data_IF_272500845196
#
_entry.id   IF_272500845196
#
_cell.length_a   1.000
_cell.length_b   1.000
_cell.length_c   1.000
_cell.angle_alpha   90.00
_cell.angle_beta   90.00
_cell.angle_gamma   90.00
#
_symmetry.space_group_name_H-M   'P 1'
#
loop_
_entity.id
_entity.type
_entity.pdbx_description
1 polymer ?
#
# COMPACT_ATOMS: atom_id res chain seq x y z
N UNK A 1 67.60 71.03 -1.84
CA UNK A 1 67.55 70.26 -1.24
C UNK A 1 67.45 68.64 -1.41
N UNK A 2 68.16 68.05 -2.12
CA UNK A 2 68.83 67.28 -1.00
C UNK A 2 68.60 65.40 -1.26
N UNK A 3 68.50 64.50 -2.08
CA UNK A 3 68.76 63.44 -2.05
C UNK A 3 67.37 61.95 -1.46
N UNK A 4 67.61 61.54 -2.75
CA UNK A 4 68.08 60.17 -3.31
C UNK A 4 68.10 58.89 -2.22
N UNK A 5 67.37 58.01 -2.08
CA UNK A 5 68.15 56.54 -2.79
C UNK A 5 66.58 55.57 -2.38
N UNK A 6 66.30 54.97 -3.24
CA UNK A 6 67.26 53.90 -3.63
C UNK A 6 66.89 52.78 -2.58
N UNK A 7 66.35 51.71 -2.31
CA UNK A 7 66.40 50.32 -1.65
C UNK A 7 65.12 49.05 -2.50
N UNK A 8 66.40 48.40 -3.00
CA UNK A 8 66.18 47.47 -3.21
C UNK A 8 65.49 46.26 -1.82
N UNK A 9 64.67 45.15 -2.31
CA UNK A 9 64.57 44.31 -1.24
C UNK A 9 64.30 43.04 -2.12
N UNK A 10 64.58 42.22 -1.70
CA UNK A 10 65.43 41.07 -2.39
C UNK A 10 64.04 39.88 -2.16
N UNK A 11 63.87 39.17 -3.68
CA UNK A 11 63.06 38.13 -4.52
C UNK A 11 63.50 37.23 -2.84
N UNK A 12 62.34 36.61 -2.04
CA UNK A 12 63.02 35.97 -0.81
C UNK A 12 62.18 34.20 -1.77
N UNK A 13 63.23 33.64 -1.73
CA UNK A 13 63.27 31.92 -2.58
C UNK A 13 62.51 31.17 -1.57
N UNK A 14 60.99 30.65 -2.41
CA UNK A 14 60.59 29.80 -1.64
C UNK A 14 61.36 28.92 -1.12
N UNK A 15 60.95 28.32 0.19
CA UNK A 15 61.71 27.12 0.63
C UNK A 15 61.46 25.73 -0.18
N UNK A 16 62.81 25.00 -0.87
CA UNK A 16 62.47 23.97 -1.91
C UNK A 16 62.04 22.69 -0.34
N UNK A 17 60.44 22.28 -1.43
CA UNK A 17 60.38 20.80 -0.70
C UNK A 17 61.05 20.10 -0.51
N UNK A 18 61.52 19.04 0.33
CA UNK A 18 62.12 18.18 0.63
C UNK A 18 61.99 16.87 -0.47
N UNK A 19 62.52 16.90 -1.26
CA UNK A 19 62.23 15.75 -1.97
C UNK A 19 62.73 14.39 -1.23
N UNK A 20 61.32 13.57 -1.05
CA UNK A 20 60.98 12.07 -0.51
C UNK A 20 60.75 11.01 -1.83
N UNK A 21 61.92 10.68 -1.65
CA UNK A 21 62.25 9.45 -3.05
C UNK A 21 61.29 8.22 -2.35
N UNK A 22 60.11 7.38 -3.26
CA UNK A 22 59.07 6.62 -2.78
C UNK A 22 59.37 5.26 -2.42
N UNK A 23 59.17 5.16 -1.08
CA UNK A 23 59.00 4.06 -0.53
C UNK A 23 57.65 3.78 -0.25
N UNK A 24 57.21 3.32 -0.62
CA UNK A 24 55.71 1.92 -0.51
C UNK A 24 54.38 2.68 0.04
N UNK A 25 53.33 3.40 -1.21
CA UNK A 25 52.69 3.47 -1.01
C UNK A 25 51.71 2.52 -0.39
N UNK A 26 50.92 2.28 0.93
CA UNK A 26 50.14 1.47 1.19
C UNK A 26 49.12 0.68 -0.02
N UNK A 27 49.33 -0.73 0.24
CA UNK A 27 48.96 -1.28 -0.72
C UNK A 27 47.21 -1.20 -0.72
N UNK A 28 46.79 -0.28 -2.00
CA UNK A 28 45.04 0.25 -2.29
C UNK A 28 44.52 -1.08 -2.11
N UNK A 29 43.70 -1.33 -1.33
CA UNK A 29 42.81 -2.64 -1.06
C UNK A 29 42.19 -2.51 -2.30
N UNK A 30 42.24 -3.69 -3.00
CA UNK A 30 41.15 -3.65 -4.28
C UNK A 30 39.68 -3.33 -4.03
N UNK A 31 39.29 -2.06 -4.11
CA UNK A 31 38.00 -1.74 -4.08
C UNK A 31 37.03 -2.19 -4.91
N UNK A 32 36.40 -3.23 -4.33
CA UNK A 32 35.50 -4.17 -5.44
C UNK A 32 34.50 -3.35 -5.84
N UNK A 33 34.54 -2.38 -7.45
CA UNK A 33 34.02 -1.90 -7.74
C UNK A 33 32.36 -1.77 -7.80
N UNK A 34 31.48 -1.62 -7.50
CA UNK A 34 30.21 -1.61 -6.99
C UNK A 34 29.53 -2.15 -8.36
N UNK A 35 29.42 -3.57 -8.42
CA UNK A 35 28.85 -4.23 -10.26
C UNK A 35 27.71 -2.91 -10.41
N UNK A 36 27.44 -2.13 -11.10
CA UNK A 36 27.06 -1.28 -11.89
C UNK A 36 26.15 -1.93 -12.48
N UNK A 37 25.37 -2.60 -12.47
CA UNK A 37 24.21 -3.01 -12.78
C UNK A 37 23.56 -1.96 -13.22
N UNK A 38 23.06 -2.25 -14.74
CA UNK A 38 22.25 -0.83 -15.52
C UNK A 38 20.91 -1.23 -14.86
N UNK A 39 19.95 -0.38 -14.50
CA UNK A 39 18.93 -0.14 -13.56
C UNK A 39 17.41 -0.69 -14.34
N UNK A 40 17.82 -1.52 -15.32
CA UNK A 40 16.79 -1.90 -15.76
C UNK A 40 15.94 -3.45 -16.00
N UNK A 41 16.57 -4.73 -14.97
CA UNK A 41 15.75 -5.57 -14.93
C UNK A 41 15.17 -5.90 -13.59
N UNK A 42 14.06 -5.70 -13.49
CA UNK A 42 13.38 -5.63 -12.13
C UNK A 42 12.98 -7.14 -12.04
N UNK A 43 12.93 -8.05 -13.34
CA UNK A 43 12.10 -9.33 -13.14
C UNK A 43 12.69 -10.51 -12.16
N UNK A 44 13.76 -10.35 -11.77
CA UNK A 44 14.08 -10.76 -10.39
C UNK A 44 13.65 -10.47 -9.00
N UNK A 45 13.23 -9.80 -9.18
CA UNK A 45 11.65 -9.04 -7.91
C UNK A 45 10.95 -9.31 -7.99
N UNK A 46 10.22 -9.81 -8.88
CA UNK A 46 8.65 -10.44 -8.90
C UNK A 46 8.16 -11.15 -8.23
N UNK A 47 7.32 -11.19 -6.84
CA UNK A 47 7.18 -11.97 -5.79
C UNK A 47 6.51 -12.63 -6.71
N UNK A 48 6.55 -14.27 -6.34
CA UNK A 48 6.27 -15.12 -6.95
C UNK A 48 4.79 -15.06 -6.57
N UNK A 49 3.73 -15.15 -7.71
CA UNK A 49 2.38 -15.19 -6.87
C UNK A 49 1.59 -16.76 -6.50
N UNK A 50 2.85 -17.35 -6.03
CA UNK A 50 2.18 -18.55 -5.31
C UNK A 50 2.78 -18.44 -3.86
N UNK A 51 2.40 -17.39 -3.36
CA UNK A 51 2.85 -17.30 -2.20
C UNK A 51 1.72 -18.13 -0.93
N UNK A 52 0.85 -18.59 -1.54
CA UNK A 52 0.13 -19.24 -0.68
C UNK A 52 -0.17 -21.12 -0.90
N UNK A 53 1.01 -21.32 -1.76
CA UNK A 53 1.76 -22.66 -2.04
C UNK A 53 2.33 -22.88 -1.29
N UNK A 54 1.86 -23.95 -0.42
CA UNK A 54 3.03 -24.42 0.78
C UNK A 54 3.79 -25.61 -0.13
N UNK A 55 5.51 -24.92 0.00
CA UNK A 55 6.08 -25.93 -0.47
C UNK A 55 5.65 -27.73 -0.32
N UNK A 56 5.16 -28.50 -1.08
CA UNK A 56 5.60 -29.99 -0.39
C UNK A 56 6.52 -31.12 -1.05
N UNK A 57 7.34 -30.60 -1.98
CA UNK A 57 8.52 -31.41 -2.29
C UNK A 57 9.44 -30.60 -1.78
N UNK A 58 10.63 -31.20 -1.78
CA UNK A 58 11.56 -30.83 -1.26
C UNK A 58 12.54 -29.50 -2.80
N UNK A 59 12.54 -30.38 -3.62
CA UNK A 59 12.50 -29.66 -5.11
C UNK A 59 11.63 -28.40 -5.19
N UNK A 60 10.38 -28.36 -4.28
CA UNK A 60 10.00 -27.23 -4.74
C UNK A 60 10.14 -26.07 -3.99
N UNK A 61 11.21 -26.10 -2.74
CA UNK A 61 12.34 -25.50 -2.18
C UNK A 61 13.07 -24.70 -2.93
N UNK A 62 13.30 -24.03 -4.03
CA UNK A 62 14.56 -23.17 -4.80
C UNK A 62 14.97 -22.43 -3.58
N UNK A 63 15.60 -22.69 -3.17
CA UNK A 63 17.14 -21.86 -2.26
C UNK A 63 17.47 -21.28 -3.86
N UNK A 64 16.59 -20.25 -4.10
CA UNK A 64 17.30 -19.18 -4.67
C UNK A 64 18.46 -18.22 -4.73
N UNK A 65 19.78 -19.26 -4.60
CA UNK A 65 21.03 -18.68 -4.27
C UNK A 65 21.24 -17.68 -4.64
N UNK A 66 21.26 -16.78 -3.78
CA UNK A 66 21.99 -15.41 -3.69
C UNK A 66 21.04 -14.32 -4.87
N UNK A 67 20.25 -14.14 -4.57
CA UNK A 67 19.86 -12.75 -5.51
C UNK A 67 20.56 -11.62 -4.54
N UNK A 68 21.96 -11.66 -4.61
CA UNK A 68 23.17 -10.97 -3.66
C UNK A 68 23.00 -9.65 -5.02
N UNK A 69 22.23 -9.10 -4.78
CA UNK A 69 21.98 -7.58 -6.02
C UNK A 69 22.29 -6.24 -5.11
N UNK A 70 22.81 -5.45 -5.66
CA UNK A 70 22.82 -4.40 -4.94
C UNK A 70 21.81 -3.48 -5.64
N UNK A 71 20.87 -3.11 -5.19
CA UNK A 71 19.88 -2.06 -5.50
C UNK A 71 19.85 -0.08 -5.01
N UNK A 72 19.73 0.06 -5.67
CA UNK A 72 19.93 1.55 -6.02
C UNK A 72 18.20 1.87 -4.75
N UNK A 73 17.89 3.08 -3.81
CA UNK A 73 17.06 3.75 -3.57
C UNK A 73 15.58 3.95 -4.62
N UNK A 74 15.75 4.51 -5.66
CA UNK A 74 14.52 4.22 -6.79
C UNK A 74 13.95 3.14 -7.12
N UNK A 75 14.82 1.96 -7.22
CA UNK A 75 14.54 1.00 -7.98
C UNK A 75 13.44 0.29 -6.64
N UNK A 76 14.03 0.52 -5.18
CA UNK A 76 13.37 -0.18 -3.74
C UNK A 76 12.24 0.50 -3.78
N UNK A 77 12.13 1.76 -4.35
CA UNK A 77 10.80 2.46 -4.21
C UNK A 77 9.70 1.85 -5.19
N UNK A 78 10.07 1.88 -6.33
CA UNK A 78 9.62 1.66 -6.95
C UNK A 78 8.93 -0.01 -6.97
N UNK A 79 10.13 -1.68 -6.71
CA UNK A 79 9.68 -2.33 -6.08
C UNK A 79 8.75 -2.64 -5.18
N UNK A 80 8.74 -1.67 -4.17
CA UNK A 80 8.07 -1.70 -2.79
C UNK A 80 6.44 -1.75 -3.87
N UNK A 81 6.26 -0.47 -4.44
CA UNK A 81 4.95 -0.02 -4.71
C UNK A 81 4.39 -0.84 -5.80
N UNK A 82 5.31 -1.73 -6.39
CA UNK A 82 4.92 -3.01 -7.25
C UNK A 82 3.76 -4.35 -6.33
N UNK A 83 4.62 -4.71 -5.09
CA UNK A 83 4.64 -5.48 -4.38
C UNK A 83 3.84 -5.52 -3.31
N UNK A 84 3.70 -4.40 -2.44
CA UNK A 84 2.42 -3.68 -1.46
C UNK A 84 1.94 -4.40 -1.63
N UNK A 85 1.35 -5.23 -0.29
CA UNK A 85 0.14 -5.61 -0.35
C UNK A 85 -1.11 -4.55 -0.32
N UNK A 86 -0.45 -3.89 1.24
CA UNK A 86 -1.13 -3.00 1.36
C UNK A 86 -2.16 -1.23 0.68
N UNK A 87 -0.92 -1.47 -0.58
CA UNK A 87 -1.13 -0.33 -1.57
C UNK A 87 -2.11 -1.18 -3.02
N UNK A 88 -1.63 -2.69 -2.45
CA UNK A 88 -3.12 -3.50 -3.39
C UNK A 88 -4.53 -2.69 -3.00
N UNK A 89 -4.65 -3.34 -1.44
CA UNK A 89 -6.10 -3.24 -0.63
C UNK A 89 -6.20 -1.38 -0.71
N UNK A 90 -5.29 -0.46 -0.82
CA UNK A 90 -5.98 0.55 -1.00
C UNK A 90 -6.26 1.16 -2.82
N UNK A 91 -5.92 0.40 -3.45
CA UNK A 91 -6.14 0.72 -5.05
C UNK A 91 -7.74 -0.43 -4.90
N UNK A 92 -7.98 -1.18 -4.43
CA UNK A 92 -8.87 -1.70 -4.48
C UNK A 92 -10.10 -1.20 -3.48
N UNK A 93 -9.76 -0.89 -2.50
CA UNK A 93 -10.91 0.30 -1.77
C UNK A 93 -10.80 1.38 -2.69
N UNK A 94 -10.38 2.14 -3.64
CA UNK A 94 -10.45 2.69 -4.42
C UNK A 94 -11.73 2.84 -5.88
N UNK A 95 -11.40 1.41 -6.30
CA UNK A 95 -12.34 1.05 -7.34
C UNK A 95 -13.76 0.54 -6.76
N UNK A 96 -13.47 -0.12 -5.54
CA UNK A 96 -14.82 0.33 -4.64
C UNK A 96 -15.44 1.25 -4.93
N UNK A 97 -14.94 2.46 -4.27
CA UNK A 97 -15.96 3.89 -4.09
C UNK A 97 -16.22 4.41 -5.52
N UNK A 98 -15.58 4.08 -6.40
CA UNK A 98 -15.45 4.33 -7.78
C UNK A 98 -17.12 3.52 -8.28
N UNK A 99 -16.40 2.35 -8.14
CA UNK A 99 -18.15 1.92 -8.48
C UNK A 99 -19.52 2.04 -7.43
N UNK A 100 -19.22 2.55 -6.15
CA UNK A 100 -20.13 3.57 -5.82
C UNK A 100 -20.66 4.33 -6.08
N UNK A 101 -19.86 5.62 -6.90
CA UNK A 101 -20.15 6.62 -6.95
C UNK A 101 -21.11 6.45 -8.24
N UNK A 102 -20.65 4.80 -9.06
CA UNK A 102 -21.48 4.82 -10.52
C UNK A 102 -22.79 4.55 -10.39
N UNK A 103 -22.79 3.46 -9.20
CA UNK A 103 -23.99 3.15 -8.15
C UNK A 103 -24.86 4.44 -7.55
N UNK A 104 -24.31 5.43 -7.26
CA UNK A 104 -25.55 6.44 -6.68
C UNK A 104 -25.30 7.58 -7.92
N UNK A 105 -25.19 7.43 -8.92
CA UNK A 105 -25.03 8.44 -10.51
C UNK A 105 -26.27 7.26 -11.10
N UNK A 106 -26.24 5.76 -10.85
CA UNK A 106 -27.43 4.91 -11.39
C UNK A 106 -28.99 5.39 -10.98
N UNK A 107 -29.27 6.07 -9.59
CA UNK A 107 -30.37 6.62 -9.09
C UNK A 107 -30.97 7.79 -10.08
N UNK A 108 -30.08 7.99 -11.11
CA UNK A 108 -30.67 9.12 -11.91
C UNK A 108 -31.75 8.26 -12.77
N UNK A 109 -31.16 7.03 -12.84
CA UNK A 109 -32.38 6.45 -13.91
C UNK A 109 -33.20 5.64 -13.48
N UNK A 110 -34.10 5.30 -14.06
CA UNK A 110 -35.66 4.09 -13.87
C UNK A 110 -34.67 3.28 -13.21
N UNK A 111 -34.86 2.59 -12.11
CA UNK A 111 -35.02 1.09 -11.65
C UNK A 111 -35.86 0.14 -12.40
N UNK A 112 -35.66 -0.84 -13.10
CA UNK A 112 -36.39 -2.26 -13.55
C UNK A 112 -36.02 -3.36 -12.80
N UNK A 113 -37.12 -4.02 -12.19
CA UNK A 113 -36.87 -4.74 -11.08
C UNK A 113 -37.34 -6.31 -11.92
N UNK A 114 -37.00 -7.46 -12.23
CA UNK A 114 -37.52 -8.21 -13.14
C UNK A 114 -38.04 -9.61 -12.01
N UNK A 115 -38.74 -10.35 -11.66
CA UNK A 115 -39.11 -11.60 -10.89
C UNK A 115 -40.07 -12.69 -11.67
N UNK A 116 -39.88 -13.72 -11.36
CA UNK A 116 -40.29 -14.89 -11.86
C UNK A 116 -40.30 -15.79 -10.46
N UNK A 117 -41.50 -16.38 -9.89
CA UNK A 117 -41.80 -16.81 -9.27
C UNK A 117 -43.18 -18.18 -9.23
N UNK A 118 -42.42 -19.61 -9.42
CA UNK A 118 -42.99 -20.60 -9.33
C UNK A 118 -44.06 -21.08 -8.14
N UNK A 119 -45.27 -21.33 -7.68
CA UNK A 119 -45.48 -21.92 -6.31
C UNK A 119 -46.55 -22.78 -6.49
N UNK A 120 -46.23 -23.97 -5.86
CA UNK A 120 -47.29 -24.25 -5.22
C UNK A 120 -48.08 -24.38 -4.11
N UNK A 121 -49.55 -24.31 -4.65
CA UNK A 121 -50.10 -24.06 -2.82
C UNK A 121 -51.35 -25.29 -2.94
N UNK A 122 -51.37 -25.95 -1.60
CA UNK A 122 -52.09 -26.83 -1.37
C UNK A 122 -53.00 -25.94 0.14
N UNK A 123 -54.47 -26.16 -0.30
CA UNK A 123 -55.76 -25.16 1.01
C UNK A 123 -56.51 -26.26 1.52
N UNK A 124 -55.81 -27.14 2.32
CA UNK A 124 -56.67 -27.88 3.10
C UNK A 124 -58.08 -27.02 3.74
N UNK A 125 -57.81 -25.60 3.79
CA UNK A 125 -59.35 -24.83 4.14
C UNK A 125 -60.16 -24.63 3.18
N UNK A 126 -59.32 -24.55 1.91
CA UNK A 126 -60.00 -24.25 0.67
C UNK A 126 -60.69 -25.47 0.14
N UNK A 127 -60.09 -26.92 0.39
CA UNK A 127 -60.52 -28.37 0.30
C UNK A 127 -62.01 -27.93 1.00
N UNK A 128 -61.82 -28.10 2.31
CA UNK A 128 -63.05 -27.68 3.52
C UNK A 128 -64.12 -27.48 3.06
N UNK A 129 -63.81 -25.56 2.54
CA UNK A 129 -64.75 -24.87 2.03
C UNK A 129 -65.82 -25.88 0.82
N UNK A 130 -64.79 -26.35 -0.23
CA UNK A 130 -65.74 -26.57 -1.48
C UNK A 130 -66.43 -27.81 -1.17
N UNK A 131 -65.86 -28.65 -0.31
CA UNK A 131 -66.76 -29.72 0.25
C UNK A 131 -68.49 -29.21 1.16
N UNK A 132 -68.18 -28.20 1.71
CA UNK A 132 -68.89 -28.02 2.54
C UNK A 132 -70.01 -27.18 1.62
N UNK A 133 -69.82 -26.28 0.30
CA UNK A 133 -70.35 -25.91 -0.62
C UNK A 133 -71.37 -27.41 -1.64
N UNK A 134 -70.17 -28.00 -1.44
CA UNK A 134 -71.41 -29.38 -2.34
C UNK A 134 -72.58 -30.09 -1.40
N UNK A 135 -72.03 -30.22 -0.05
CA UNK A 135 -73.39 -30.69 0.77
C UNK A 135 -74.50 -30.02 0.63
N UNK A 136 -74.70 -28.67 -0.23
CA UNK A 136 -75.91 -27.65 0.43
C UNK A 136 -76.77 -28.15 -1.17
N UNK A 137 -75.65 -28.57 -2.18
CA UNK A 137 -76.41 -28.27 -3.38
C UNK A 137 -76.57 -29.68 -4.12
N UNK A 138 -77.78 -30.67 -4.52
CA UNK A 138 -77.04 -31.80 -4.90
C UNK A 138 -77.23 -31.21 -6.33
N UNK A 139 -76.70 -32.41 -6.59
CA UNK A 139 -75.78 -32.19 -8.41
C UNK A 139 -74.82 -31.61 -9.03
N UNK A 140 -74.28 -30.68 -7.84
CA UNK A 140 -73.02 -29.91 -8.49
C UNK A 140 -71.48 -30.57 -8.34
N UNK A 141 -70.89 -30.80 -9.34
CA UNK A 141 -69.98 -32.30 -9.32
C UNK A 141 -68.82 -30.81 -9.83
N UNK A 142 -67.98 -31.02 -8.27
CA UNK A 142 -66.93 -29.98 -8.46
C UNK A 142 -65.62 -31.06 -8.91
N UNK A 143 -64.83 -30.53 -9.84
CA UNK A 143 -63.71 -30.97 -10.15
C UNK A 143 -62.40 -30.20 -9.98
N UNK A 144 -62.28 -29.23 -8.91
CA UNK A 144 -61.34 -28.58 -8.73
C UNK A 144 -60.97 -29.26 -7.26
N UNK A 145 -59.30 -29.57 -7.69
CA UNK A 145 -58.37 -29.45 -7.06
C UNK A 145 -57.92 -28.44 -6.29
N UNK A 146 -57.96 -28.25 -5.30
CA UNK A 146 -57.18 -26.87 -4.76
C UNK A 146 -56.02 -26.43 -4.16
N UNK A 147 -55.26 -27.96 -5.02
CA UNK A 147 -53.85 -27.32 -5.58
C UNK A 147 -53.91 -26.85 -6.56
N UNK A 148 -53.11 -25.41 -6.67
CA UNK A 148 -53.00 -25.06 -7.46
C UNK A 148 -51.29 -24.54 -7.42
N UNK A 149 -50.90 -24.41 -9.11
CA UNK A 149 -49.60 -24.30 -9.60
C UNK A 149 -49.58 -22.70 -10.35
N UNK A 150 -49.22 -21.87 -9.40
CA UNK A 150 -49.07 -20.55 -10.28
C UNK A 150 -47.51 -19.71 -10.69
N UNK A 151 -47.42 -19.78 -12.28
CA UNK A 151 -46.03 -19.41 -12.66
C UNK A 151 -46.70 -17.81 -12.57
N UNK A 152 -45.91 -16.92 -12.11
CA UNK A 152 -45.75 -15.81 -11.93
C UNK A 152 -44.63 -14.71 -12.19
N UNK A 153 -44.48 -13.87 -13.43
CA UNK A 153 -43.83 -12.71 -13.52
C UNK A 153 -44.26 -11.46 -13.74
N UNK A 154 -43.22 -10.82 -12.93
CA UNK A 154 -43.52 -9.37 -12.66
C UNK A 154 -42.26 -8.77 -13.18
N UNK A 155 -42.26 -7.41 -14.30
CA UNK A 155 -41.39 -6.80 -14.57
C UNK A 155 -42.29 -5.32 -13.67
N UNK A 156 -41.29 -4.37 -12.93
CA UNK A 156 -41.43 -3.33 -12.35
C UNK A 156 -40.65 -2.01 -12.39
N UNK A 157 -40.95 -0.86 -13.28
CA UNK A 157 -39.90 0.15 -13.06
C UNK A 157 -40.45 1.28 -12.15
N UNK A 158 -39.17 1.44 -11.65
CA UNK A 158 -39.72 2.47 -10.47
C UNK A 158 -38.59 3.63 -10.73
N UNK A 159 -39.38 5.15 -10.63
CA UNK A 159 -38.20 5.98 -10.57
C UNK A 159 -39.04 6.96 -9.79
N UNK A 160 -37.86 7.59 -9.29
CA UNK A 160 -38.54 9.10 -8.21
C UNK A 160 -37.90 9.70 -8.75
N UNK A 161 -39.31 11.15 -9.50
CA UNK A 161 -38.66 12.32 -10.09
C UNK A 161 -38.19 13.22 -9.27
N UNK A 162 -38.83 13.06 -8.56
CA UNK A 162 -38.57 14.36 -7.25
C UNK A 162 -38.03 13.98 -5.59
N UNK A 163 -36.92 13.97 -5.22
CA UNK A 163 -36.35 13.02 -3.82
C UNK A 163 -36.24 14.39 -3.20
N UNK A 164 -36.50 15.82 -3.23
CA UNK A 164 -36.28 17.36 -2.68
C UNK A 164 -34.52 17.78 -2.52
N UNK A 165 -33.80 16.78 -3.36
CA UNK A 165 -32.13 17.05 -2.75
C UNK A 165 -31.76 15.78 -2.52
N UNK A 166 -32.11 14.90 -1.91
CA UNK A 166 -31.58 13.66 -1.54
C UNK A 166 -30.65 12.67 -2.51
N UNK A 167 -31.29 12.90 -4.08
CA UNK A 167 -30.48 12.01 -4.88
C UNK A 167 -29.18 12.75 -5.19
N UNK A 168 -29.13 14.35 -5.34
CA UNK A 168 -28.14 14.66 -5.86
C UNK A 168 -26.89 15.28 -4.62
N UNK A 169 -27.46 15.08 -3.10
CA UNK A 169 -26.79 14.73 -1.92
C UNK A 169 -25.82 13.57 -1.90
N UNK A 170 -26.89 12.29 -2.17
CA UNK A 170 -26.26 11.07 -2.51
C UNK A 170 -24.90 11.09 -2.99
N UNK A 171 -25.22 11.91 -4.69
CA UNK A 171 -23.95 11.10 -5.71
C UNK A 171 -22.76 12.57 -5.02
N UNK A 172 -23.12 13.59 -4.47
CA UNK A 172 -22.15 14.22 -4.08
C UNK A 172 -21.30 13.70 -2.90
N UNK A 173 -22.25 13.21 -2.19
CA UNK A 173 -20.92 12.29 -0.86
C UNK A 173 -20.34 11.34 -1.35
N UNK A 174 -21.09 10.68 -2.18
CA UNK A 174 -20.34 9.35 -3.14
C UNK A 174 -19.02 10.03 -3.87
N UNK A 175 -19.16 11.50 -4.70
CA UNK A 175 -17.96 11.86 -5.23
C UNK A 175 -17.07 12.14 -4.31
N UNK A 176 -17.25 13.03 -2.93
CA UNK A 176 -16.51 12.76 -1.83
C UNK A 176 -15.47 11.98 -1.20
N UNK A 177 -16.69 10.63 -1.06
CA UNK A 177 -15.79 9.32 -0.79
C UNK A 177 -14.69 9.27 -1.75
N UNK A 178 -15.13 9.26 -2.86
CA UNK A 178 -14.18 8.61 -3.75
C UNK A 178 -12.97 9.54 -3.77
N UNK A 179 -12.89 11.03 -3.72
CA UNK A 179 -11.96 12.10 -3.51
C UNK A 179 -11.07 11.57 -2.23
N UNK A 180 -11.59 11.68 -1.11
CA UNK A 180 -11.42 11.12 0.44
C UNK A 180 -10.44 9.91 0.00
N UNK A 181 -10.52 8.97 -1.09
CA UNK A 181 -10.26 7.57 -0.54
C UNK A 181 -8.83 7.95 -1.67
N UNK A 182 -9.09 8.71 -3.04
CA UNK A 182 -7.72 9.01 -3.75
C UNK A 182 -6.86 9.74 -2.78
N UNK A 183 -6.84 11.00 -1.95
CA UNK A 183 -5.92 11.33 -0.90
C UNK A 183 -5.72 10.18 -0.11
N UNK A 184 -6.37 9.37 0.46
CA UNK A 184 -5.96 8.21 1.67
C UNK A 184 -4.81 7.40 0.56
N UNK A 185 -5.35 6.56 -0.53
CA UNK A 185 -3.84 6.23 -1.78
C UNK A 185 -2.79 7.42 -1.46
N UNK A 186 -2.84 8.68 -1.73
CA UNK A 186 -1.48 9.12 -2.05
C UNK A 186 -0.91 9.32 -0.45
N UNK A 187 -1.36 9.31 0.46
CA UNK A 187 -1.10 9.01 1.99
C UNK A 187 -0.20 7.80 2.14
N UNK A 188 -1.09 6.73 1.63
CA UNK A 188 -0.30 5.39 1.77
C UNK A 188 0.84 5.73 0.83
N UNK A 189 0.88 5.59 -0.38
CA UNK A 189 1.90 6.03 -1.11
C UNK A 189 3.48 6.80 -0.48
N UNK A 190 2.60 8.18 -0.07
CA UNK A 190 3.73 8.61 0.64
C UNK A 190 4.56 8.20 1.77
N UNK A 191 3.52 7.64 2.70
CA UNK A 191 4.21 6.94 4.10
C UNK A 191 5.40 5.61 3.17
N UNK A 192 4.75 5.01 2.53
CA UNK A 192 5.70 3.50 1.87
C UNK A 192 6.72 4.35 1.45
N UNK A 193 6.90 4.87 0.02
CA UNK A 193 8.38 5.77 0.34
C UNK A 193 8.79 5.87 0.99
N UNK A 194 8.26 6.61 2.13
CA UNK A 194 9.48 7.68 3.30
C UNK A 194 10.04 5.92 4.09
N UNK A 195 8.68 4.96 3.91
CA UNK A 195 9.23 3.66 5.60
C UNK A 195 10.58 2.83 4.28
N UNK A 196 10.37 3.18 2.62
CA UNK A 196 11.55 1.95 1.85
C UNK A 196 12.63 3.15 2.20
N UNK A 197 12.65 4.48 2.34
CA UNK A 197 13.98 5.03 1.75
C UNK A 197 14.30 4.80 3.38
N UNK A 198 13.91 4.91 4.75
CA UNK A 198 14.49 4.67 5.87
C UNK A 198 15.13 3.46 5.91
N UNK A 199 13.99 2.31 5.85
CA UNK A 199 15.16 0.82 5.65
C UNK A 199 16.08 0.82 4.84
N UNK A 200 15.78 1.70 3.74
CA UNK A 200 17.31 1.51 2.65
C UNK A 200 18.43 2.00 3.34
N UNK A 201 18.11 3.66 3.82
CA UNK A 201 19.82 4.16 4.23
C UNK A 201 20.28 3.61 5.90
N UNK A 202 18.83 2.55 6.90
CA UNK A 202 19.58 1.59 7.60
C UNK A 202 20.38 0.64 7.23
N UNK A 203 19.80 0.07 5.90
CA UNK A 203 20.65 -1.00 5.70
C UNK A 203 22.01 -0.42 4.93
N UNK A 204 22.00 0.67 4.24
CA UNK A 204 23.13 1.20 3.93
C UNK A 204 24.19 1.83 4.89
N UNK A 205 24.10 2.18 6.11
CA UNK A 205 24.17 2.27 7.35
C UNK A 205 24.93 1.58 7.90
N UNK A 206 24.13 0.51 7.58
CA UNK A 206 24.24 -0.93 8.89
C UNK A 206 25.74 -1.76 7.93
N UNK A 207 25.64 -1.85 6.55
CA UNK A 207 26.99 -1.91 5.74
C UNK A 207 28.25 -1.33 6.17
N UNK A 208 27.54 0.36 6.08
CA UNK A 208 29.48 1.08 6.45
C UNK A 208 29.67 0.55 7.90
N UNK A 209 29.18 0.31 8.95
CA UNK A 209 29.71 -0.14 9.98
C UNK A 209 29.81 -1.02 10.46
N UNK A 210 29.95 -2.22 9.20
CA UNK A 210 30.67 -3.56 9.10
C UNK A 210 32.10 -3.20 8.48
N UNK A 211 32.28 -2.50 7.18
CA UNK A 211 33.07 -2.27 6.71
C UNK A 211 34.28 -1.26 8.15
N UNK A 212 33.57 -0.38 9.01
CA UNK A 212 34.75 0.20 9.76
C UNK A 212 34.40 -0.17 11.15
N UNK A 213 33.72 -1.39 11.52
CA UNK A 213 34.17 -2.54 12.25
C UNK A 213 35.32 -3.63 11.90
N UNK A 214 35.55 -3.87 10.26
CA UNK A 214 36.35 -4.61 9.48
C UNK A 214 37.66 -4.05 9.66
N UNK A 215 37.84 -2.46 9.26
CA UNK A 215 38.59 -1.41 9.33
C UNK A 215 39.44 -2.16 11.25
N UNK A 216 38.62 -1.59 12.21
CA UNK A 216 38.88 -1.47 13.64
C UNK A 216 39.57 -2.92 14.02
N UNK A 217 39.28 -4.09 13.25
CA UNK A 217 40.24 -5.51 13.77
C UNK A 217 41.31 -5.93 13.36
N UNK A 218 41.21 -4.91 11.65
CA UNK A 218 42.80 -5.26 11.09
C UNK A 218 43.88 -4.25 12.22
N UNK A 219 42.85 -2.92 12.84
CA UNK A 219 44.63 -2.19 13.33
C UNK A 219 44.27 -2.75 14.68
N UNK A 220 43.48 -3.28 15.57
CA UNK A 220 44.11 -4.11 16.50
C UNK A 220 44.86 -5.10 16.21
N UNK A 221 44.63 -5.83 15.07
CA UNK A 221 45.34 -6.77 14.64
C UNK A 221 47.05 -6.48 14.53
N UNK A 222 46.95 -5.51 14.07
CA UNK A 222 48.16 -4.54 13.56
C UNK A 222 48.84 -4.19 15.26
N UNK A 223 47.90 -3.64 15.81
CA UNK A 223 48.11 -3.29 17.34
C UNK A 223 49.52 -4.41 18.25
N UNK A 224 48.38 -5.44 18.31
CA UNK A 224 48.59 -6.65 18.87
C UNK A 224 50.16 -7.30 18.06
N UNK A 225 50.61 -7.49 16.72
CA UNK A 225 51.66 -7.76 15.88
C UNK A 225 53.10 -7.05 16.91
N UNK A 226 52.78 -5.57 16.50
CA UNK A 226 53.77 -4.82 16.93
C UNK A 226 53.72 -5.17 18.45
N UNK A 227 53.06 -5.02 19.14
CA UNK A 227 53.27 -5.17 20.92
C UNK A 227 53.98 -6.88 21.42
N UNK A 228 53.46 -7.83 20.20
CA UNK A 228 54.40 -8.79 20.40
C UNK A 228 55.87 -8.76 19.94
N UNK A 229 56.13 -8.17 18.54
CA UNK A 229 57.34 -7.47 17.88
C UNK A 229 58.76 -7.36 19.26
N UNK A 230 57.59 -6.01 19.88
CA UNK A 230 58.69 -5.48 21.35
C UNK A 230 59.07 -5.91 22.01
N UNK A 231 57.61 -7.04 22.78
CA UNK A 231 58.37 -7.71 23.86
C UNK A 231 59.22 -9.06 23.50
N UNK A 232 59.26 -9.81 22.42
CA UNK A 232 60.45 -10.48 21.60
C UNK A 232 61.43 -9.78 21.83
N UNK A 233 61.77 -8.28 21.44
CA UNK A 233 62.84 -7.45 21.63
C UNK A 233 63.41 -7.08 22.61
N UNK A 234 62.17 -7.68 23.85
CA UNK A 234 62.93 -6.83 25.24
C UNK A 234 62.65 -5.63 25.47
N UNK A 235 61.44 -4.78 24.53
CA UNK A 235 61.11 -3.32 24.43
C UNK A 235 60.03 -3.59 25.41
N UNK A 236 59.01 -4.05 24.73
CA UNK A 236 57.74 -4.16 25.34
C UNK A 236 57.44 -5.16 27.07
N UNK A 237 56.52 -5.30 27.13
CA UNK A 237 55.71 -6.03 28.43
C UNK A 237 54.69 -7.14 28.07
N UNK A 238 54.62 -8.38 29.03
CA UNK A 238 53.58 -9.37 28.51
C UNK A 238 51.99 -8.66 28.75
N UNK A 239 52.49 -7.64 29.43
CA UNK A 239 50.83 -7.12 30.20
C UNK A 239 50.24 -5.93 28.50
N UNK A 240 51.17 -5.63 27.77
CA UNK A 240 50.99 -4.74 26.87
C UNK A 240 50.70 -5.77 25.90
N UNK A 241 50.98 -6.69 25.16
CA UNK A 241 50.44 -7.87 24.58
C UNK A 241 48.97 -8.25 24.84
N UNK A 242 49.24 -8.23 26.16
CA UNK A 242 47.58 -8.88 26.70
C UNK A 242 46.44 -8.28 26.68
N UNK A 243 46.93 -6.74 26.77
CA UNK A 243 46.31 -6.01 26.24
C UNK A 243 45.39 -5.89 25.11
N UNK A 244 46.58 -5.96 23.94
CA UNK A 244 46.09 -5.95 22.76
C UNK A 244 45.14 -6.91 22.46
N UNK A 245 45.37 -8.30 23.09
CA UNK A 245 44.60 -9.83 22.63
C UNK A 245 43.36 -9.26 23.16
N UNK A 246 43.37 -8.41 24.33
CA UNK A 246 41.73 -8.21 24.42
C UNK A 246 41.37 -7.16 23.37
N UNK A 247 42.16 -5.93 22.96
CA UNK A 247 41.09 -4.72 22.35
C UNK A 247 40.89 -5.97 21.14
N UNK A 248 41.51 -6.73 20.64
CA UNK A 248 41.31 -7.51 19.42
C UNK A 248 40.34 -8.52 19.57
N UNK A 249 40.11 -8.74 20.67
CA UNK A 249 38.96 -9.40 20.79
C UNK A 249 37.39 -8.67 21.45
N UNK A 250 37.98 -7.69 21.36
CA UNK A 250 36.68 -6.77 21.68
C UNK A 250 36.18 -6.10 20.47
N UNK A 251 37.28 -5.66 19.51
CA UNK A 251 36.91 -5.36 18.32
C UNK A 251 36.44 -6.91 16.76
N UNK A 252 36.64 -7.74 17.41
CA UNK A 252 36.23 -8.89 16.63
C UNK A 252 34.76 -9.31 17.06
N UNK A 253 34.47 -8.96 18.17
CA UNK A 253 32.64 -9.27 19.25
C UNK A 253 32.33 -7.93 18.33
N UNK A 254 32.33 -6.56 18.12
CA UNK A 254 32.30 -5.73 18.04
C UNK A 254 31.96 -5.97 16.21
N UNK A 255 32.50 -6.42 15.21
CA UNK A 255 32.48 -6.72 14.33
C UNK A 255 31.38 -7.90 14.05
N UNK A 256 30.97 -9.14 14.65
CA UNK A 256 29.84 -10.01 14.84
C UNK A 256 28.96 -9.35 15.00
N UNK A 257 28.59 -8.03 15.80
CA UNK A 257 27.35 -7.36 16.28
C UNK A 257 26.54 -6.28 14.87
N UNK A 258 27.99 -6.08 14.40
CA UNK A 258 28.01 -5.07 13.44
C UNK A 258 26.94 -6.03 12.24
N UNK A 259 27.67 -7.32 11.63
CA UNK A 259 27.72 -8.18 11.13
C UNK A 259 26.22 -8.59 11.46
N UNK A 260 25.72 -8.50 12.34
CA UNK A 260 24.01 -9.11 12.68
C UNK A 260 23.04 -8.31 12.53
N UNK A 261 23.22 -6.79 13.31
CA UNK A 261 22.92 -5.77 12.45
C UNK A 261 22.26 -5.54 11.20
N UNK A 262 23.70 -5.74 10.34
CA UNK A 262 23.77 -5.96 9.05
C UNK A 262 22.62 -6.80 8.26
N UNK A 263 22.69 -7.84 8.73
CA UNK A 263 21.86 -8.78 8.15
C UNK A 263 20.39 -8.74 8.89
N UNK A 264 20.27 -8.13 10.03
CA UNK A 264 18.56 -7.52 9.82
C UNK A 264 18.07 -6.66 9.71
N UNK A 265 19.19 -5.50 9.40
CA UNK A 265 18.74 -4.42 8.47
C UNK A 265 18.12 -4.87 6.53
N UNK A 266 18.96 -5.42 6.26
CA UNK A 266 18.95 -6.04 4.80
C UNK A 266 17.42 -6.89 4.91
N UNK A 267 16.83 -7.72 6.07
CA UNK A 267 15.85 -8.60 5.78
C UNK A 267 14.59 -7.51 6.30
N UNK A 268 14.94 -6.69 7.22
CA UNK A 268 13.68 -5.58 7.11
C UNK A 268 13.54 -5.02 5.28
N UNK A 269 14.65 -4.46 4.97
CA UNK A 269 14.04 -3.96 3.58
C UNK A 269 13.36 -4.71 2.57
N UNK A 270 14.05 -6.32 3.06
CA UNK A 270 13.70 -7.45 2.17
C UNK A 270 12.22 -7.51 2.35
N UNK A 271 11.68 -7.77 3.71
CA UNK A 271 10.40 -7.55 4.32
C UNK A 271 9.26 -6.44 3.88
N UNK A 272 10.04 -5.31 3.78
CA UNK A 272 9.19 -3.81 2.95
C UNK A 272 8.92 -4.31 1.42
N UNK A 273 10.13 -4.64 0.69
CA UNK A 273 10.07 -4.49 -0.50
C UNK A 273 8.90 -6.04 -0.73
N UNK A 274 8.60 -6.87 0.01
CA UNK A 274 7.62 -8.32 -0.02
C UNK A 274 8.83 -9.26 -0.68
N UNK A 275 9.82 -9.02 -0.86
CA UNK A 275 11.23 -10.19 -1.32
C UNK A 275 10.83 -11.45 -0.11
N UNK A 276 11.51 -12.35 -0.85
CA UNK A 276 11.67 -13.33 -0.28
C UNK A 276 13.11 -12.99 1.25
N UNK A 277 12.83 -14.30 2.32
CA UNK A 277 13.84 -13.36 3.27
C UNK A 277 14.97 -14.29 3.15
N UNK A 278 15.70 -14.96 1.61
CA UNK A 278 16.48 -15.09 1.43
C UNK A 278 17.76 -14.63 0.78
N UNK A 279 17.02 -13.24 0.19
CA UNK A 279 17.09 -12.24 -0.46
C UNK A 279 18.89 -11.59 0.25
N UNK A 280 19.51 -10.85 -0.18
CA UNK A 280 21.01 -10.44 0.17
C UNK A 280 21.03 -9.11 -0.41
N UNK A 281 20.34 -7.92 -0.01
CA UNK A 281 20.16 -6.87 -0.71
C UNK A 281 21.53 -6.11 -0.31
N UNK A 282 21.69 -5.56 -1.10
CA UNK A 282 23.32 -4.38 -0.69
C UNK A 282 22.78 -2.82 -1.34
N UNK A 283 23.11 -2.05 -1.11
CA UNK A 283 22.78 -0.48 -1.52
C UNK A 283 23.87 -0.03 -2.90
N UNK A 284 23.28 -0.26 -3.42
CA UNK A 284 24.22 0.43 -4.88
C UNK A 284 24.58 1.77 -4.89
N UNK A 285 23.50 2.53 -4.09
CA UNK A 285 24.71 4.55 -4.15
C UNK A 285 25.14 4.40 -3.60
N UNK A 286 26.55 5.63 -3.72
CA UNK A 286 27.50 6.02 -2.31
C UNK A 286 26.84 6.29 -0.82
N UNK A 287 27.26 6.81 -0.15
CA UNK A 287 26.95 7.15 0.80
C UNK A 287 27.79 8.82 0.51
N UNK A 288 26.24 9.33 0.45
CA UNK A 288 26.97 11.05 0.27
C UNK A 288 26.14 11.88 1.44
N UNK A 289 27.35 12.97 2.11
CA UNK A 289 26.84 13.26 3.03
C UNK A 289 25.60 14.74 2.29
N UNK A 290 24.55 14.48 3.12
CA UNK A 290 23.56 15.15 2.26
C UNK A 290 23.77 16.59 3.10
N UNK A 291 23.35 17.63 1.73
CA UNK A 291 23.82 19.07 2.17
C UNK A 291 22.45 19.91 3.24
N UNK A 292 21.90 21.02 3.83
CA UNK A 292 21.61 21.72 4.51
C UNK A 292 20.12 21.46 4.00
N UNK A 293 19.07 21.34 5.11
CA UNK A 293 17.50 21.70 4.16
C UNK A 293 17.52 22.70 3.71
N UNK A 294 17.10 23.14 2.72
CA UNK A 294 16.87 24.64 1.79
C UNK A 294 15.80 25.41 2.34
N UNK A 295 14.82 24.63 2.71
CA UNK A 295 13.82 25.59 3.26
C UNK A 295 14.05 26.17 5.01
N UNK A 296 13.66 27.20 5.06
CA UNK A 296 13.49 27.24 6.81
C UNK A 296 12.36 26.76 7.32
N UNK A 297 12.29 26.77 8.65
CA UNK A 297 10.96 25.92 9.58
C UNK A 297 9.52 26.40 8.85
N UNK A 298 9.68 28.33 8.83
CA UNK A 298 8.07 28.34 8.52
C UNK A 298 7.53 28.28 6.79
N UNK A 299 8.67 28.23 6.10
CA UNK A 299 8.31 28.02 5.14
C UNK A 299 7.98 26.24 4.35
N UNK A 300 9.07 25.60 5.40
CA UNK A 300 8.62 24.09 5.57
C UNK A 300 7.66 23.93 6.07
N UNK A 301 6.58 24.60 6.72
CA UNK A 301 5.57 24.07 7.28
C UNK A 301 4.56 24.30 6.24
N UNK A 302 4.64 25.82 5.92
CA UNK A 302 3.52 26.18 4.42
C UNK A 302 3.73 25.07 3.39
N UNK A 303 4.65 24.52 3.41
CA UNK A 303 4.84 23.70 2.06
C UNK A 303 4.11 22.11 2.49
N UNK A 304 4.81 22.08 3.68
CA UNK A 304 3.69 20.76 3.83
C UNK A 304 2.48 21.22 4.34
N UNK A 305 2.15 21.93 4.90
CA UNK A 305 0.40 22.11 5.15
C UNK A 305 -0.44 22.10 3.13
N UNK A 306 0.31 22.63 2.59
CA UNK A 306 -0.44 22.54 1.05
C UNK A 306 -0.43 21.43 0.66
N UNK A 307 0.77 20.89 1.11
CA UNK A 307 0.72 19.15 -0.45
C UNK A 307 0.31 18.28 0.66
N UNK A 308 -0.20 18.05 1.75
CA UNK A 308 -0.30 17.16 2.86
C UNK A 308 -1.73 16.70 2.49
N UNK A 309 -1.93 15.20 2.01
CA UNK A 309 -2.79 14.66 1.32
C UNK A 309 -4.15 14.30 2.42
N UNK A 310 -3.38 13.99 3.71
CA UNK A 310 -4.30 13.97 5.14
C UNK A 310 -4.82 14.93 5.01
N UNK A 311 -4.56 15.77 5.00
CA UNK A 311 -5.60 17.09 5.22
C UNK A 311 -6.68 17.19 4.49
N UNK A 312 -6.43 17.08 3.14
CA UNK A 312 -7.35 16.71 1.75
C UNK A 312 -8.26 15.87 2.00
N UNK A 313 -7.77 15.10 2.78
CA UNK A 313 -8.75 13.67 2.98
C UNK A 313 -9.78 14.16 4.25
N UNK A 314 -9.30 14.59 5.21
CA UNK A 314 -10.19 15.18 6.26
C UNK A 314 -11.21 16.50 5.48
N UNK A 315 -10.66 17.05 4.88
CA UNK A 315 -11.98 18.19 3.89
C UNK A 315 -12.54 17.57 2.86
N UNK A 316 -12.34 16.43 2.69
CA UNK A 316 -13.69 15.50 1.59
C UNK A 316 -14.61 15.08 3.03
N UNK A 317 -13.80 14.19 3.75
CA UNK A 317 -15.14 13.62 4.81
C UNK A 317 -15.86 14.88 5.51
N UNK A 318 -15.04 16.13 5.92
CA UNK A 318 -16.17 17.10 6.02
C UNK A 318 -17.13 17.04 5.11
N UNK A 319 -17.09 17.20 3.81
CA UNK A 319 -17.72 17.54 3.09
C UNK A 319 -18.84 16.24 2.48
N UNK A 320 -18.68 15.24 3.14
CA UNK A 320 -19.47 13.81 2.90
C UNK A 320 -20.24 14.07 4.37
N UNK A 321 -20.21 14.69 5.21
CA UNK A 321 -20.84 14.87 6.47
C UNK A 321 -21.84 15.92 6.40
N UNK A 322 -21.61 16.94 5.54
CA UNK A 322 -22.51 18.08 4.89
C UNK A 322 -23.46 17.73 3.67
N UNK A 323 -22.72 16.51 3.37
CA UNK A 323 -23.74 15.89 2.52
C UNK A 323 -25.28 14.63 2.51
N UNK A 324 -24.35 14.05 3.81
CA UNK A 324 -25.04 13.38 4.42
C UNK A 324 -26.07 13.95 5.50
N UNK A 325 -25.82 15.45 6.14
CA UNK A 325 -27.04 16.20 6.63
C UNK A 325 -27.99 16.86 5.37
N UNK A 326 -27.69 16.90 4.40
CA UNK A 326 -28.73 17.69 3.49
C UNK A 326 -29.53 16.42 3.09
N UNK A 327 -28.89 15.33 2.79
CA UNK A 327 -29.89 13.91 2.70
C UNK A 327 -31.02 13.89 3.54
N UNK A 328 -30.67 13.75 4.94
CA UNK A 328 -31.14 13.74 6.33
C UNK A 328 -32.26 15.03 5.90
N UNK A 329 -31.89 16.03 5.71
CA UNK A 329 -32.86 16.99 5.70
C UNK A 329 -33.91 17.31 4.63
N UNK A 330 -33.57 16.40 3.19
CA UNK A 330 -33.74 16.12 2.10
C UNK A 330 -35.32 15.30 1.89
N UNK A 331 -34.76 14.45 3.52
CA UNK A 331 -35.73 13.32 3.29
C UNK A 331 -37.22 13.74 4.59
N UNK A 332 -37.52 14.99 4.83
CA UNK A 332 -38.44 15.42 5.45
C UNK A 332 -39.22 16.39 4.54
N UNK A 333 -38.24 16.66 3.07
CA UNK A 333 -39.35 17.23 2.05
C UNK A 333 -40.16 16.59 1.39
N UNK A 334 -41.03 17.07 0.10
CA UNK A 334 -41.57 15.83 -0.36
C UNK A 334 -41.12 15.44 -1.45
N UNK A 335 -41.39 13.93 -1.36
CA UNK A 335 -41.06 12.89 -2.46
C UNK A 335 -41.98 12.64 -3.69
N UNK A 336 -41.67 12.30 -4.71
CA UNK A 336 -42.64 12.24 -5.71
C UNK A 336 -41.94 11.04 -6.53
N UNK A 337 -42.28 9.77 -6.82
CA UNK A 337 -42.03 8.52 -7.54
C UNK A 337 -43.06 8.19 -8.09
N UNK A 338 -43.33 7.59 -9.58
CA UNK A 338 -43.41 6.97 -10.38
C UNK A 338 -43.48 5.67 -10.79
N UNK A 339 -44.41 4.53 -11.05
CA UNK A 339 -44.37 3.11 -10.86
C UNK A 339 -44.95 2.95 -12.12
N UNK A 340 -44.59 1.72 -12.72
CA UNK A 340 -45.20 1.01 -13.58
C UNK A 340 -44.66 -0.49 -13.75
N UNK A 341 -45.86 -1.72 -13.96
CA UNK A 341 -45.67 -2.61 -13.61
C UNK A 341 -46.56 -3.69 -14.66
N UNK A 342 -45.97 -4.94 -15.08
CA UNK A 342 -46.73 -5.80 -15.97
C UNK A 342 -46.26 -6.81 -15.21
N UNK A 343 -47.42 -7.63 -15.28
CA UNK A 343 -47.44 -8.91 -14.44
C UNK A 343 -48.40 -9.90 -15.30
N UNK A 344 -47.26 -10.99 -15.67
CA UNK A 344 -48.10 -12.61 -16.78
C UNK A 344 -48.35 -13.60 -14.84
N UNK A 345 -49.00 -13.90 -14.96
CA UNK A 345 -49.64 -15.34 -14.22
C UNK A 345 -50.40 -16.00 -15.05
N UNK A 346 -49.90 -17.56 -14.78
CA UNK A 346 -50.42 -18.84 -15.73
C UNK A 346 -50.96 -19.81 -14.57
N UNK A 347 -51.65 -20.61 -14.18
CA UNK A 347 -52.25 -21.89 -13.28
C UNK A 347 -51.56 -22.88 -14.48
N UNK A 348 -50.81 -23.75 -14.00
CA UNK A 348 -49.83 -24.46 -15.10
C UNK A 348 -50.72 -25.60 -14.81
N UNK A 349 -52.03 -26.10 -14.32
CA UNK A 349 -52.91 -27.14 -14.42
C UNK A 349 -54.32 -26.55 -14.95
N UNK A 350 -53.77 -25.14 -15.33
CA UNK A 350 -55.59 -25.02 -16.03
C UNK A 350 -54.24 -24.42 -17.72
N UNK A 351 -55.23 -24.26 -18.51
CA UNK A 351 -54.98 -23.49 -19.54
C UNK A 351 -54.76 -21.89 -20.01
N UNK A 352 -55.38 -21.51 -18.60
CA UNK A 352 -55.72 -19.76 -18.65
C UNK A 352 -54.34 -19.46 -18.21
N UNK A 353 -54.17 -18.44 -18.97
CA UNK A 353 -52.71 -17.45 -18.76
C UNK A 353 -53.48 -15.72 -18.75
N UNK A 354 -53.03 -15.06 -17.56
CA UNK A 354 -53.71 -13.34 -17.40
C UNK A 354 -52.53 -12.67 -17.73
N UNK A 355 -52.14 -11.58 -18.44
CA UNK A 355 -51.68 -10.16 -18.67
C UNK A 355 -52.44 -9.14 -17.86
N UNK A 356 -51.81 -8.42 -16.71
CA UNK A 356 -52.13 -7.52 -16.15
C UNK A 356 -51.44 -6.37 -16.00
N UNK A 357 -51.66 -4.81 -16.00
CA UNK A 357 -50.58 -4.02 -16.26
C UNK A 357 -51.26 -2.39 -15.29
N UNK A 358 -50.33 -1.86 -14.40
CA UNK A 358 -50.81 -0.89 -13.65
C UNK A 358 -49.76 0.29 -14.05
N UNK A 359 -50.12 1.43 -14.00
CA UNK A 359 -49.58 2.49 -13.72
C UNK A 359 -49.72 3.51 -12.49
N UNK A 360 -48.62 4.28 -11.68
CA UNK A 360 -48.98 4.80 -10.26
C UNK A 360 -48.15 5.88 -10.03
N UNK A 361 -48.71 7.17 -9.65
CA UNK A 361 -47.87 7.92 -9.00
C UNK A 361 -47.93 8.12 -7.53
N UNK A 362 -47.05 8.17 -6.76
CA UNK A 362 -47.10 7.95 -5.35
C UNK A 362 -46.48 9.87 -4.79
N UNK A 363 -46.87 10.10 -3.91
CA UNK A 363 -46.36 11.07 -2.84
C UNK A 363 -46.27 11.11 -1.54
N UNK A 364 -44.71 11.51 -1.31
CA UNK A 364 -44.87 10.76 0.22
C UNK A 364 -44.13 12.17 0.59
N UNK A 365 -44.45 12.37 1.89
CA UNK A 365 -44.20 13.99 3.11
C UNK A 365 -44.20 13.44 4.57
N UNK A 366 -43.17 13.47 4.90
CA UNK A 366 -43.01 13.51 6.43
C UNK A 366 -43.40 14.71 7.38
N UNK A 367 -44.49 14.37 8.39
CA UNK A 367 -45.64 15.48 8.67
C UNK A 367 -44.56 15.67 10.03
N UNK A 368 -44.18 14.62 10.57
CA UNK A 368 -43.98 14.53 12.67
C UNK A 368 -43.12 13.37 12.59
#
# INVERSE_FOLDING_TARGET
MIWVLSGAIATLAQPQTPNINPLESPLESPRAQPLRSPASDLKPFNPDPKLLEVPTRPAEVTLDAQLNQAITLEQAQELARRNNRDLQVAEIQLRQEQAALIEAKAALLPRVNSQASLSRTDSAASNIALNRSQNQIPGLQNQGSSISNSLNTSVQLDYDVFTSGQRTASIRAAESALKATEKALETQLQQLRQEVANDYYDMQQAGELVGIAQAAVENARLTLKDAKVLEEAGLGTRFDVLRAEVQLANQAQQLSQAQGQNQTAQRQLAERLSLPPTANLSAADPVEVMGWWPLSLPESIVLAQQNRSELGELLDQRQIAQQNQRLILGSLGPQFSVSASGTFAADLGQPDAAFGYSLGGQVRKTLF
#
